data_IF_758666426597
#
_entry.id   IF_758666426597
#
_cell.length_a   1.000
_cell.length_b   1.000
_cell.length_c   1.000
_cell.angle_alpha   90.00
_cell.angle_beta   90.00
_cell.angle_gamma   90.00
#
_symmetry.space_group_name_H-M   'P 1'
#
loop_
_entity.id
_entity.type
_entity.pdbx_description
1 polymer ?
#
# COMPACT_ATOMS: atom_id res chain seq x y z
N UNK A 1 -4.00 16.40 -35.51
CA UNK A 1 -3.63 16.24 -34.07
C UNK A 1 -4.86 15.35 -33.46
N UNK A 2 -5.00 13.64 -33.15
CA UNK A 2 -5.09 13.08 -32.30
C UNK A 2 -5.02 13.32 -30.85
N UNK A 3 -5.65 13.68 -29.71
CA UNK A 3 -5.40 14.07 -28.31
C UNK A 3 -5.17 12.31 -27.96
N UNK A 4 -4.83 12.01 -28.02
CA UNK A 4 -4.50 10.41 -26.77
C UNK A 4 -5.65 10.51 -25.73
N UNK A 5 -6.95 10.29 -25.42
CA UNK A 5 -7.47 10.15 -24.47
C UNK A 5 -6.41 8.97 -23.45
N UNK A 6 -6.29 9.44 -22.60
CA UNK A 6 -6.05 8.39 -21.47
C UNK A 6 -7.09 7.81 -21.35
N UNK A 7 -7.61 6.33 -21.49
CA UNK A 7 -8.92 5.81 -21.32
C UNK A 7 -8.50 5.38 -19.85
N UNK A 8 -8.77 6.01 -18.93
CA UNK A 8 -8.76 5.51 -17.08
C UNK A 8 -9.93 4.25 -16.61
N UNK A 9 -10.06 3.78 -18.00
CA UNK A 9 -11.76 2.97 -17.61
C UNK A 9 -11.20 1.16 -17.57
N UNK A 10 -9.91 0.56 -17.69
CA UNK A 10 -10.24 -0.85 -18.78
C UNK A 10 -8.72 -1.34 -18.39
N UNK A 11 -8.61 -1.76 -16.83
CA UNK A 11 -7.99 -2.86 -16.50
C UNK A 11 -8.76 -3.32 -15.09
N UNK A 12 -9.81 -3.54 -15.15
CA UNK A 12 -10.46 -3.47 -13.73
C UNK A 12 -10.34 -5.12 -13.25
N UNK A 13 -9.68 -6.17 -13.99
CA UNK A 13 -8.94 -7.46 -13.16
C UNK A 13 -8.37 -6.71 -11.94
N UNK A 14 -9.31 -7.63 -10.65
CA UNK A 14 -9.44 -7.06 -9.23
C UNK A 14 -7.94 -6.84 -8.83
N UNK A 15 -7.90 -5.83 -7.69
CA UNK A 15 -6.68 -5.21 -7.10
C UNK A 15 -5.80 -6.10 -6.58
N UNK A 16 -4.76 -6.41 -7.22
CA UNK A 16 -4.45 -7.76 -6.46
C UNK A 16 -3.45 -7.03 -5.20
N UNK A 17 -3.97 -8.22 -4.35
CA UNK A 17 -3.49 -8.07 -2.93
C UNK A 17 -2.12 -7.88 -2.51
N UNK A 18 -1.62 -6.88 -1.79
CA UNK A 18 -0.17 -6.53 -1.60
C UNK A 18 -0.52 -6.58 0.01
N UNK A 19 1.06 -6.86 0.44
CA UNK A 19 1.67 -6.82 2.02
C UNK A 19 2.58 -5.76 1.64
N UNK A 20 2.32 -4.73 2.83
CA UNK A 20 3.47 -3.93 3.05
C UNK A 20 4.18 -4.29 4.42
N UNK A 21 5.82 -4.69 4.57
CA UNK A 21 6.25 -4.45 5.90
C UNK A 21 6.31 -3.87 6.69
N UNK A 22 6.13 -4.18 7.41
CA UNK A 22 6.38 -2.94 8.66
C UNK A 22 7.27 -3.09 9.40
N UNK A 23 7.81 -1.81 10.00
CA UNK A 23 9.74 -1.87 10.53
C UNK A 23 8.95 -1.65 12.13
N UNK A 24 7.16 -1.27 12.83
CA UNK A 24 6.98 -1.42 13.86
C UNK A 24 5.32 -0.84 13.99
N UNK A 25 4.79 -1.87 14.67
CA UNK A 25 3.16 -1.81 15.08
C UNK A 25 3.44 -1.36 16.60
N UNK A 26 2.18 -0.34 16.80
CA UNK A 26 2.27 0.21 18.16
C UNK A 26 0.63 0.01 18.32
N UNK A 27 0.55 0.48 19.90
CA UNK A 27 -1.00 1.11 20.00
C UNK A 27 -1.52 2.34 18.83
N UNK A 28 -2.59 2.07 18.61
CA UNK A 28 -3.22 3.51 17.99
C UNK A 28 -3.72 4.59 18.95
N UNK A 29 -4.68 5.39 18.68
CA UNK A 29 -5.16 6.09 19.23
C UNK A 29 -6.61 5.91 20.01
N UNK A 30 -6.81 5.52 18.74
CA UNK A 30 -8.46 4.40 19.05
C UNK A 30 -8.26 2.56 19.80
N UNK A 31 -8.79 1.94 20.25
CA UNK A 31 -9.25 0.86 20.70
C UNK A 31 -9.00 -0.21 19.69
N UNK A 32 -9.44 0.31 18.31
CA UNK A 32 -9.64 -0.02 16.94
C UNK A 32 -8.52 0.02 16.10
N UNK A 33 -7.62 0.30 16.28
CA UNK A 33 -6.71 0.95 15.48
C UNK A 33 -4.76 0.63 15.93
N UNK A 34 -4.23 -0.16 15.44
CA UNK A 34 -2.49 0.33 15.34
C UNK A 34 -1.96 1.52 14.70
N UNK A 35 -0.53 2.07 15.32
CA UNK A 35 -0.21 2.84 14.74
C UNK A 35 1.24 1.79 14.17
N UNK A 36 1.40 2.11 13.35
CA UNK A 36 2.26 1.43 11.94
C UNK A 36 3.40 2.39 11.09
N UNK A 37 4.43 1.88 11.00
CA UNK A 37 5.22 2.15 10.40
C UNK A 37 5.90 1.48 9.42
N UNK A 38 6.45 2.02 7.99
CA UNK A 38 7.13 1.52 6.74
C UNK A 38 8.19 2.06 6.57
N UNK A 39 9.17 1.74 5.80
CA UNK A 39 9.91 2.27 5.12
C UNK A 39 9.46 1.98 2.88
N UNK A 40 9.61 3.09 2.30
CA UNK A 40 9.45 3.09 0.96
C UNK A 40 10.72 3.57 -0.03
N UNK A 41 12.04 2.87 -0.01
CA UNK A 41 13.54 3.61 -0.83
C UNK A 41 13.70 4.58 0.71
N UNK A 42 14.06 5.53 0.85
CA UNK A 42 14.51 6.51 1.56
C UNK A 42 13.41 7.53 2.51
N UNK A 43 12.09 6.95 1.67
CA UNK A 43 11.13 7.31 2.45
C UNK A 43 10.17 7.10 3.87
N UNK A 44 10.50 7.34 4.96
CA UNK A 44 9.94 7.17 6.22
C UNK A 44 7.97 7.43 5.86
N UNK A 45 7.45 6.42 6.34
CA UNK A 45 6.00 6.48 6.37
C UNK A 45 5.01 6.11 7.51
N UNK A 46 4.04 6.57 7.80
CA UNK A 46 3.39 5.98 9.15
C UNK A 46 1.88 6.54 9.18
N UNK A 47 1.39 5.95 10.11
CA UNK A 47 -0.10 6.37 10.53
C UNK A 47 -0.78 5.25 11.08
N UNK A 48 -1.92 5.84 11.54
CA UNK A 48 -2.87 4.84 12.29
C UNK A 48 -4.13 4.09 11.22
N UNK A 49 -4.20 2.88 11.90
CA UNK A 49 -4.68 1.83 10.72
C UNK A 49 -5.23 1.03 11.46
N UNK A 50 -6.50 0.67 10.96
CA UNK A 50 -7.76 -0.34 11.46
C UNK A 50 -6.92 -1.30 11.94
N UNK A 51 -7.29 -1.91 12.75
CA UNK A 51 -6.72 -3.14 13.59
C UNK A 51 -6.41 -4.55 12.45
N UNK A 52 -8.05 -4.50 11.72
CA UNK A 52 -8.16 -5.62 10.83
C UNK A 52 -6.83 -6.02 9.65
N UNK A 53 -6.53 -4.68 9.18
CA UNK A 53 -5.38 -4.50 8.29
C UNK A 53 -3.68 -4.66 8.56
N UNK A 54 -3.88 -4.71 9.88
CA UNK A 54 -2.33 -4.79 10.50
C UNK A 54 -2.20 -6.08 11.04
N UNK A 55 -1.18 -6.92 10.72
CA UNK A 55 -0.76 -8.57 11.54
C UNK A 55 0.22 -7.44 12.47
N UNK A 56 -0.06 -7.86 13.42
CA UNK A 56 1.05 -7.50 14.65
C UNK A 56 2.52 -8.71 14.84
N UNK A 57 1.51 -9.45 14.54
CA UNK A 57 3.23 -11.35 14.80
C UNK A 57 3.65 -10.92 13.66
N UNK A 58 3.02 -11.02 12.13
CA UNK A 58 4.26 -10.75 11.30
C UNK A 58 4.71 -9.57 11.06
N UNK A 59 4.26 -8.39 11.31
CA UNK A 59 4.01 -6.94 10.94
C UNK A 59 4.28 -6.62 9.88
N UNK A 60 2.93 -6.57 9.27
CA UNK A 60 2.69 -6.54 7.59
C UNK A 60 1.31 -5.80 7.53
N UNK A 61 1.27 -5.17 6.70
CA UNK A 61 -0.09 -4.57 6.45
C UNK A 61 -0.51 -4.44 5.32
N UNK A 62 -2.49 -5.04 5.16
CA UNK A 62 -2.94 -5.41 3.97
C UNK A 62 -3.08 -4.12 3.84
N UNK A 63 -2.68 -3.71 1.79
CA UNK A 63 -2.89 -2.51 0.88
C UNK A 63 -3.25 -3.32 -0.49
N UNK A 64 -3.82 -2.48 -1.24
CA UNK A 64 -4.32 -3.07 -2.76
C UNK A 64 -3.42 -2.04 -3.69
N UNK A 65 -2.96 -2.89 -4.75
CA UNK A 65 -2.36 -2.42 -6.53
C UNK A 65 -3.55 -1.78 -6.75
N UNK A 66 -3.38 -0.39 -7.29
CA UNK A 66 -4.61 0.28 -7.76
C UNK A 66 -4.01 0.47 -9.05
N UNK A 67 -2.75 0.35 -9.51
CA UNK A 67 -2.25 0.87 -10.88
C UNK A 67 -0.99 -0.22 -10.96
N UNK A 68 -0.63 -0.53 -12.05
CA UNK A 68 0.87 -1.04 -12.25
C UNK A 68 1.22 0.07 -13.61
N UNK A 69 2.26 0.65 -13.49
CA UNK A 69 2.72 1.51 -14.53
C UNK A 69 3.96 0.84 -15.02
N UNK A 70 4.02 0.89 -16.53
CA UNK A 70 4.88 0.38 -18.04
C UNK A 70 6.16 0.82 -17.15
N UNK A 71 6.51 1.46 -16.33
CA UNK A 71 7.80 2.36 -15.51
C UNK A 71 8.35 1.08 -14.87
N UNK A 72 7.87 0.09 -14.25
CA UNK A 72 8.28 -0.65 -13.44
C UNK A 72 8.07 -0.10 -11.76
N UNK A 73 6.95 0.67 -11.82
CA UNK A 73 5.98 1.42 -10.72
C UNK A 73 4.97 1.00 -10.09
N UNK A 74 4.55 0.38 -9.28
CA UNK A 74 3.10 0.19 -8.60
C UNK A 74 2.19 1.73 -7.83
N UNK A 75 1.09 1.97 -7.96
CA UNK A 75 0.07 2.53 -7.04
C UNK A 75 -0.47 2.00 -5.99
N UNK A 76 0.13 2.18 -5.00
CA UNK A 76 -0.50 0.95 -3.65
C UNK A 76 -1.61 1.92 -2.85
N UNK A 77 -2.53 1.87 -2.85
CA UNK A 77 -3.41 2.01 -1.88
C UNK A 77 -3.46 1.00 -0.60
N UNK A 78 -3.47 2.21 0.34
CA UNK A 78 -3.53 2.02 1.76
C UNK A 78 -5.24 1.61 2.30
N UNK A 79 -5.72 0.96 3.52
CA UNK A 79 -6.44 0.70 3.68
C UNK A 79 -7.29 1.96 4.72
N UNK A 80 -6.83 2.97 4.71
CA UNK A 80 -7.50 4.02 5.48
C UNK A 80 -6.70 5.34 5.24
N UNK A 81 -6.72 6.48 5.39
CA UNK A 81 -6.26 7.90 5.55
C UNK A 81 -4.94 7.56 6.34
N UNK A 82 -3.38 7.27 5.98
CA UNK A 82 -2.70 7.27 6.78
C UNK A 82 -2.47 9.06 6.61
N UNK A 83 -3.27 9.64 7.91
CA UNK A 83 -2.78 10.76 7.71
C UNK A 83 -1.75 11.90 7.36
N UNK A 84 -0.37 10.95 7.66
CA UNK A 84 1.13 11.38 7.25
C UNK A 84 1.20 11.44 6.55
N UNK A 85 0.80 10.37 5.44
CA UNK A 85 1.36 10.25 4.19
C UNK A 85 0.25 10.13 2.96
N UNK A 86 -0.90 10.20 3.06
CA UNK A 86 -1.99 10.23 1.94
C UNK A 86 -2.23 8.83 1.86
N UNK A 87 -2.81 8.55 1.14
CA UNK A 87 -4.06 7.03 1.03
C UNK A 87 -3.51 6.20 0.15
N UNK A 88 -2.52 6.42 -0.86
CA UNK A 88 -1.46 6.33 -1.65
C UNK A 88 -0.03 6.26 -1.72
N UNK A 89 1.03 5.31 -2.47
CA UNK A 89 2.04 5.49 -2.67
C UNK A 89 2.52 5.00 -3.63
N UNK A 90 3.57 5.45 -4.30
CA UNK A 90 4.46 4.73 -5.32
C UNK A 90 5.46 4.17 -4.85
N UNK A 91 5.23 2.90 -5.13
CA UNK A 91 6.28 1.48 -4.78
C UNK A 91 7.30 1.20 -5.99
N UNK A 92 8.09 1.41 -6.09
CA UNK A 92 9.16 0.60 -7.44
C UNK A 92 9.06 -1.16 -7.19
N UNK A 93 8.91 -1.61 -8.49
CA UNK A 93 8.30 -3.24 -8.52
C UNK A 93 9.75 -4.04 -8.42
N UNK A 94 11.01 -3.35 -7.96
CA UNK A 94 12.10 -3.68 -7.71
C UNK A 94 12.23 -3.94 -5.61
N UNK A 95 11.31 -3.01 -5.18
CA UNK A 95 11.33 -2.84 -3.87
C UNK A 95 10.09 -4.04 -3.28
N UNK A 96 9.88 -5.72 -3.87
CA UNK A 96 9.55 -6.38 -3.25
C UNK A 96 9.38 -7.19 -1.95
N UNK A 97 10.96 -6.79 -1.32
CA UNK A 97 10.63 -6.67 -0.22
C UNK A 97 9.72 -6.39 0.86
N UNK A 98 9.28 -5.52 0.46
CA UNK A 98 8.54 -4.07 1.08
C UNK A 98 7.04 -4.55 0.79
N UNK A 99 7.27 -4.90 -0.67
CA UNK A 99 5.48 -5.44 -1.12
C UNK A 99 5.65 -6.39 -1.96
N UNK A 100 5.07 -7.30 -0.81
CA UNK A 100 4.44 -9.25 -1.01
C UNK A 100 3.38 -8.71 -2.24
N UNK A 101 3.44 -9.10 -3.45
CA UNK A 101 2.31 -9.59 -4.18
C UNK A 101 2.06 -10.80 -4.53
N UNK A 102 1.41 -11.00 -3.33
CA UNK A 102 0.60 -12.83 -3.59
C UNK A 102 -0.28 -12.87 -4.56
N UNK A 103 -0.21 -13.50 -5.36
CA UNK A 103 -1.49 -14.18 -6.52
C UNK A 103 -2.58 -14.81 -5.36
N UNK A 104 -3.48 -13.93 -5.16
CA UNK A 104 -4.82 -14.68 -4.78
C UNK A 104 -4.89 -15.79 -3.31
N UNK A 105 -5.31 -15.39 -2.28
CA UNK A 105 -5.77 -16.30 -1.35
C UNK A 105 -7.21 -16.87 -2.13
#
# INVERSE_FOLDING_TARGET
>A
MTGQKYDWGRNRDKPEGAKIQLDYVGPGMMPDERYAKFQIGDKAHGGWMPNHAVNEENKWLKAFITTDFDDGRWLVQLPDETRVSGRNIVVLKEDQNVVVVNGWW
#
